data_IF_431918471581
#
_entry.id   IF_431918471581
#
_cell.length_a   1.000
_cell.length_b   1.000
_cell.length_c   1.000
_cell.angle_alpha   90.00
_cell.angle_beta   90.00
_cell.angle_gamma   90.00
#
_symmetry.space_group_name_H-M   'P 1'
#
loop_
_entity.id
_entity.type
_entity.pdbx_description
1 polymer ?
#
# COMPACT_ATOMS: atom_id res chain seq x y z
N UNK A 1 -1.33 59.94 -3.65
CA UNK A 1 -1.32 59.44 -3.99
C UNK A 1 -0.89 58.14 -4.76
N UNK A 2 -0.89 57.64 -4.80
CA UNK A 2 -0.10 56.76 -5.60
C UNK A 2 0.13 56.00 -5.20
N UNK A 3 -0.05 56.00 -3.96
CA UNK A 3 0.75 54.71 -3.61
C UNK A 3 0.54 53.61 -3.51
N UNK A 4 -0.81 53.71 -3.23
CA UNK A 4 -1.56 52.47 -3.08
C UNK A 4 -1.41 51.60 -3.48
N UNK A 5 -1.30 51.51 -4.63
CA UNK A 5 -2.08 50.77 -5.82
C UNK A 5 -1.10 49.46 -5.54
N UNK A 6 0.35 49.88 -5.11
CA UNK A 6 1.30 49.22 -5.52
C UNK A 6 0.65 47.66 -4.49
N UNK A 7 -0.03 47.54 -3.62
CA UNK A 7 -0.44 46.51 -2.83
C UNK A 7 -1.53 45.83 -3.35
N UNK A 8 -2.01 45.84 -4.24
CA UNK A 8 -3.03 44.85 -4.85
C UNK A 8 -2.23 43.79 -4.91
N UNK A 9 -0.87 43.81 -5.49
CA UNK A 9 -0.19 42.91 -6.22
C UNK A 9 -0.57 41.60 -5.45
N UNK A 10 0.46 41.66 -4.32
CA UNK A 10 0.53 40.99 -3.94
C UNK A 10 -0.56 39.68 -3.49
N UNK A 11 -1.43 40.03 -3.80
CA UNK A 11 -2.28 39.26 -2.96
C UNK A 11 -2.90 37.91 -4.16
N UNK A 12 -2.25 38.50 -5.29
CA UNK A 12 -3.13 37.05 -6.56
C UNK A 12 -1.80 35.96 -5.98
N UNK A 13 -0.52 36.39 -5.43
CA UNK A 13 0.12 35.13 -5.45
C UNK A 13 -0.48 34.21 -4.51
N UNK A 14 -1.16 34.28 -3.57
CA UNK A 14 -1.35 33.61 -2.85
C UNK A 14 -1.88 31.95 -3.59
N UNK A 15 -2.41 32.63 -4.40
CA UNK A 15 -3.33 31.42 -4.97
C UNK A 15 -2.41 30.41 -5.33
N UNK A 16 -1.32 30.46 -5.57
CA UNK A 16 -0.75 29.38 -6.76
C UNK A 16 -0.74 27.92 -5.92
N UNK A 17 -1.13 27.82 -4.72
CA UNK A 17 -0.36 26.47 -4.92
C UNK A 17 -1.44 25.58 -4.41
N UNK A 18 -2.64 25.47 -4.77
CA UNK A 18 -3.24 24.43 -4.43
C UNK A 18 -3.51 23.06 -4.73
N UNK A 19 -2.79 22.98 -5.77
CA UNK A 19 -3.54 22.47 -6.70
C UNK A 19 -2.52 21.15 -6.09
N UNK A 20 -1.20 21.21 -5.79
CA UNK A 20 -0.54 19.99 -5.23
C UNK A 20 -0.95 18.99 -4.98
N UNK A 21 -2.00 18.43 -3.81
CA UNK A 21 -2.48 17.38 -3.67
C UNK A 21 -2.90 16.84 -4.81
N UNK A 22 -4.09 17.30 -5.69
CA UNK A 22 -4.83 16.49 -6.57
C UNK A 22 -4.03 15.01 -6.80
N UNK A 23 -2.73 15.45 -6.83
CA UNK A 23 -2.49 14.20 -7.62
C UNK A 23 -2.01 12.83 -6.95
N UNK A 24 -2.75 12.72 -5.63
CA UNK A 24 -2.04 11.88 -5.00
C UNK A 24 -3.65 10.63 -4.81
N UNK A 25 -3.89 10.22 -4.13
CA UNK A 25 -5.04 9.50 -4.21
C UNK A 25 -5.32 8.62 -4.50
N UNK A 26 -6.02 8.57 -5.08
CA UNK A 26 -6.83 7.58 -5.86
C UNK A 26 -5.91 6.90 -6.78
N UNK A 27 -5.07 7.14 -7.43
CA UNK A 27 -4.53 6.41 -8.00
C UNK A 27 -3.64 5.32 -7.88
N UNK A 28 -3.71 5.21 -6.30
CA UNK A 28 -2.47 4.44 -5.49
C UNK A 28 -2.64 3.00 -6.05
N UNK A 29 -3.90 2.50 -6.07
CA UNK A 29 -4.46 1.26 -5.84
C UNK A 29 -4.20 0.60 -7.25
N UNK A 30 -4.27 1.42 -8.62
CA UNK A 30 -3.89 0.64 -9.22
C UNK A 30 -2.37 0.92 -10.68
N UNK A 31 -1.58 0.75 -9.11
CA UNK A 31 0.18 0.54 -9.84
C UNK A 31 -0.11 -0.32 -10.81
N UNK A 32 0.33 0.34 -12.64
CA UNK A 32 0.38 -0.78 -12.99
C UNK A 32 2.13 -1.74 -13.03
N UNK A 33 2.25 -2.37 -12.72
CA UNK A 33 3.57 -3.08 -12.36
C UNK A 33 3.70 -3.85 -10.94
N UNK A 34 2.42 -4.22 -10.71
CA UNK A 34 2.18 -4.49 -9.08
C UNK A 34 2.51 -5.91 -9.36
N UNK A 35 3.81 -6.29 -8.33
CA UNK A 35 4.26 -7.84 -8.89
C UNK A 35 3.55 -8.65 -7.71
N UNK A 36 2.73 -9.25 -7.51
CA UNK A 36 1.59 -9.68 -6.54
C UNK A 36 0.24 -9.30 -6.49
N UNK A 37 -0.73 -10.42 -6.80
CA UNK A 37 -1.75 -10.15 -6.53
C UNK A 37 -2.83 -10.81 -5.19
N UNK A 38 -3.13 -10.50 -4.70
CA UNK A 38 -4.33 -11.15 -3.86
C UNK A 38 -5.39 -11.14 -3.72
N UNK A 39 -5.90 -12.31 -3.57
CA UNK A 39 -7.37 -12.92 -3.46
C UNK A 39 -7.38 -14.44 -2.34
N UNK A 40 -8.64 -14.63 -2.26
CA UNK A 40 -9.81 -13.08 -2.21
C UNK A 40 -9.70 -11.88 -1.57
N UNK A 41 -10.10 -10.91 -1.91
CA UNK A 41 -10.37 -9.47 -0.72
C UNK A 41 -11.60 -8.75 -0.79
N UNK A 42 -12.56 -9.10 -0.18
CA UNK A 42 -12.10 -9.41 1.50
C UNK A 42 -11.91 -10.89 1.44
N UNK A 43 -10.91 -11.05 2.60
CA UNK A 43 -10.89 -12.81 2.41
C UNK A 43 -11.31 -13.06 3.36
N UNK A 44 -11.53 -14.60 3.98
CA UNK A 44 -12.75 -14.87 5.25
C UNK A 44 -11.78 -15.77 5.96
N UNK A 45 -11.38 -16.97 5.29
CA UNK A 45 -10.50 -17.81 6.03
C UNK A 45 -9.27 -17.96 5.72
N UNK A 46 -8.83 -17.89 4.34
CA UNK A 46 -7.28 -17.47 3.69
C UNK A 46 -7.14 -16.58 2.73
N UNK A 47 -6.06 -15.81 2.69
CA UNK A 47 -5.89 -15.37 1.38
C UNK A 47 -4.66 -15.98 0.71
N UNK A 48 -4.47 -15.71 -0.83
CA UNK A 48 -3.75 -16.29 -1.79
C UNK A 48 -2.66 -14.74 -1.93
N UNK A 49 -0.98 -15.00 -1.80
CA UNK A 49 -0.64 -14.12 -2.95
C UNK A 49 0.27 -15.00 -4.26
N UNK A 50 -0.21 -14.84 -5.01
CA UNK A 50 -0.03 -14.52 -6.43
C UNK A 50 0.91 -14.12 -6.92
N UNK A 51 2.43 -14.53 -7.06
CA UNK A 51 3.48 -13.89 -7.68
C UNK A 51 3.47 -13.86 -9.09
N UNK A 52 3.96 -12.92 -9.80
CA UNK A 52 4.30 -12.55 -11.42
C UNK A 52 5.45 -13.46 -11.06
N UNK A 53 5.81 -14.37 -12.67
CA UNK A 53 6.54 -15.02 -12.58
C UNK A 53 7.80 -14.50 -11.83
N UNK A 54 8.36 -15.66 -11.02
CA UNK A 54 9.71 -15.76 -10.05
C UNK A 54 9.84 -14.44 -9.16
N UNK A 55 8.60 -13.57 -9.25
CA UNK A 55 8.69 -12.83 -8.40
C UNK A 55 8.86 -12.77 -6.27
N UNK A 56 8.39 -14.10 -6.38
CA UNK A 56 8.47 -14.35 -4.95
C UNK A 56 9.92 -15.11 -4.52
N UNK A 57 10.86 -14.89 -5.56
CA UNK A 57 12.14 -15.60 -4.65
C UNK A 57 13.18 -14.85 -4.32
N UNK A 58 13.62 -15.21 -2.85
CA UNK A 58 14.17 -14.18 -2.33
C UNK A 58 13.89 -13.19 -1.41
N UNK A 59 12.28 -13.18 -1.76
CA UNK A 59 11.61 -12.32 -0.83
C UNK A 59 10.75 -12.56 0.41
N UNK A 60 10.51 -11.97 1.51
CA UNK A 60 9.58 -12.21 2.39
C UNK A 60 8.34 -11.31 2.37
N UNK A 61 7.29 -12.04 3.15
CA UNK A 61 5.78 -11.52 3.30
C UNK A 61 5.89 -11.31 4.63
N UNK A 62 5.69 -10.02 5.04
CA UNK A 62 5.84 -9.92 6.08
C UNK A 62 3.72 -9.10 6.61
N UNK A 63 3.04 -9.58 6.83
CA UNK A 63 1.73 -9.20 7.50
C UNK A 63 1.37 -8.31 8.38
N UNK A 64 1.11 -6.95 8.32
CA UNK A 64 0.43 -6.56 9.84
C UNK A 64 -0.67 -5.88 9.76
N UNK A 65 -1.20 -5.92 11.37
CA UNK A 65 -2.28 -5.50 11.71
C UNK A 65 -2.37 -3.75 11.32
N UNK A 66 -3.62 -3.24 11.30
CA UNK A 66 -3.63 -1.71 11.06
C UNK A 66 -3.00 -0.57 11.87
N UNK A 67 -2.90 -1.50 13.34
CA UNK A 67 -2.40 -0.52 14.12
C UNK A 67 -0.95 -1.01 14.51
N UNK A 68 -0.11 -1.50 13.19
CA UNK A 68 1.12 -1.91 12.76
C UNK A 68 2.03 -3.17 13.85
N UNK A 69 0.81 -4.03 14.37
CA UNK A 69 1.24 -5.09 15.03
C UNK A 69 2.07 -6.68 13.92
N UNK A 70 2.97 -6.99 13.92
CA UNK A 70 3.47 -8.25 13.30
C UNK A 70 2.49 -9.27 13.27
N UNK A 71 2.12 -9.55 12.44
CA UNK A 71 0.71 -10.59 12.66
C UNK A 71 1.46 -11.99 12.10
N UNK A 72 1.93 -11.66 10.96
CA UNK A 72 2.70 -12.93 10.41
C UNK A 72 3.98 -13.26 9.45
N UNK A 73 4.97 -13.59 9.14
CA UNK A 73 5.89 -13.72 8.39
C UNK A 73 6.13 -15.09 7.76
N UNK A 74 6.29 -15.06 6.36
CA UNK A 74 6.58 -16.11 4.97
C UNK A 74 7.73 -15.61 4.35
N UNK A 75 8.90 -16.65 4.86
CA UNK A 75 10.15 -16.48 4.05
C UNK A 75 10.27 -17.33 2.84
N UNK A 76 9.72 -18.87 2.75
CA UNK A 76 9.93 -19.55 1.61
C UNK A 76 8.62 -19.49 0.71
N UNK A 77 8.68 -18.26 0.43
CA UNK A 77 8.13 -18.24 -0.95
C UNK A 77 7.36 -19.20 -2.00
N UNK A 78 6.29 -19.83 -2.51
CA UNK A 78 5.71 -19.88 -4.20
C UNK A 78 5.38 -19.22 -4.40
N UNK A 79 4.94 -19.58 -6.39
CA UNK A 79 4.61 -18.21 -6.75
C UNK A 79 3.24 -18.37 -6.72
N UNK A 80 2.28 -19.62 -5.85
CA UNK A 80 1.15 -18.61 -5.02
C UNK A 80 1.75 -19.28 -3.65
N UNK A 81 1.16 -18.43 -3.23
CA UNK A 81 1.52 -18.35 -1.39
C UNK A 81 0.18 -17.99 -0.60
N UNK A 82 -0.46 -19.38 0.11
CA UNK A 82 -1.37 -18.96 0.96
C UNK A 82 -1.40 -19.00 2.27
N UNK A 83 -1.97 -17.81 2.84
CA UNK A 83 -1.95 -18.12 4.10
C UNK A 83 -3.10 -18.17 4.97
N UNK A 84 -3.08 -18.89 6.24
CA UNK A 84 -4.57 -19.17 6.84
C UNK A 84 -4.51 -17.86 7.80
N UNK A 85 -5.54 -17.45 7.83
CA UNK A 85 -5.88 -16.60 8.18
C UNK A 85 -6.54 -16.96 9.39
N UNK A 86 -6.70 -17.93 10.40
CA UNK A 86 -7.63 -18.60 11.43
C UNK A 86 -7.17 -17.31 13.05
N UNK A 87 -6.32 -16.50 13.26
CA UNK A 87 -5.61 -15.96 13.98
C UNK A 87 -6.23 -14.76 13.68
N UNK A 88 -6.50 -14.17 12.45
CA UNK A 88 -6.63 -12.97 11.99
C UNK A 88 -8.24 -12.59 12.72
N UNK A 89 -8.69 -11.30 13.27
CA UNK A 89 -10.00 -11.08 13.44
C UNK A 89 -10.09 -10.02 12.20
N UNK A 90 -11.46 -9.86 12.24
CA UNK A 90 -12.00 -8.78 11.18
C UNK A 90 -11.38 -7.35 10.95
N UNK A 91 -10.59 -7.14 10.05
CA UNK A 91 -10.14 -5.98 9.88
C UNK A 91 -9.33 -5.54 9.13
N UNK A 92 -8.93 -4.64 8.56
CA UNK A 92 -8.06 -3.99 7.62
C UNK A 92 -6.26 -4.52 8.04
N UNK A 93 -5.41 -5.30 7.08
CA UNK A 93 -4.41 -5.24 7.10
C UNK A 93 -3.49 -4.78 6.29
N UNK A 94 -2.48 -5.21 6.18
CA UNK A 94 -1.03 -4.31 5.08
C UNK A 94 0.26 -5.82 5.52
N UNK A 95 0.15 -5.86 4.21
CA UNK A 95 1.62 -6.56 3.80
C UNK A 95 2.82 -5.94 3.34
N UNK A 96 4.07 -6.48 3.58
CA UNK A 96 5.21 -5.98 3.02
C UNK A 96 5.84 -6.56 2.39
N UNK A 97 6.15 -6.79 1.05
CA UNK A 97 7.06 -7.84 0.61
C UNK A 97 8.15 -7.23 0.31
N UNK A 98 9.20 -7.77 1.24
CA UNK A 98 10.85 -7.25 1.21
C UNK A 98 11.66 -8.26 0.54
N UNK A 99 13.03 -7.54 0.07
CA UNK A 99 14.22 -8.50 -0.92
C UNK A 99 14.76 -8.84 0.41
N UNK A 100 16.18 -9.50 -0.08
CA UNK A 100 16.97 -9.54 0.92
C UNK A 100 17.71 -8.70 1.37
N UNK A 101 17.40 -7.74 1.36
CA UNK A 101 18.38 -6.44 1.70
C UNK A 101 17.45 -6.33 3.03
N UNK A 102 16.15 -6.32 2.99
CA UNK A 102 15.10 -6.12 3.73
C UNK A 102 14.26 -4.57 3.13
N UNK A 103 14.64 -4.18 2.01
CA UNK A 103 14.22 -3.16 1.38
C UNK A 103 12.58 -3.63 0.99
N UNK A 104 11.51 -3.16 1.19
CA UNK A 104 10.13 -3.24 0.50
C UNK A 104 9.74 -2.94 -0.78
N UNK A 105 9.58 -4.12 -1.44
CA UNK A 105 9.51 -4.08 -2.68
C UNK A 105 8.41 -3.85 -2.94
N UNK A 106 7.43 -4.14 -2.55
CA UNK A 106 6.04 -4.03 -2.87
C UNK A 106 5.09 -4.49 -1.53
N UNK A 107 3.90 -3.07 -1.49
CA UNK A 107 3.22 -3.54 -0.34
C UNK A 107 1.33 -3.26 -0.28
N UNK A 108 0.64 -3.79 0.22
CA UNK A 108 -0.87 -3.41 -0.25
C UNK A 108 -1.74 -3.40 1.39
N UNK A 109 -3.12 -3.40 0.91
CA UNK A 109 -3.65 -3.62 2.07
C UNK A 109 -4.83 -4.69 1.38
N UNK A 110 -5.57 -5.26 2.18
CA UNK A 110 -6.08 -6.43 2.26
C UNK A 110 -7.32 -6.43 3.84
N UNK A 111 -8.46 -6.97 3.70
CA UNK A 111 -9.43 -6.95 4.44
C UNK A 111 -9.88 -8.03 5.04
N UNK A 112 -10.12 -8.76 6.05
CA UNK A 112 -10.93 -10.23 6.52
C UNK A 112 -11.92 -9.56 7.06
N UNK A 113 -12.56 -10.30 6.54
CA UNK A 113 -14.34 -10.67 7.16
C UNK A 113 -14.81 -11.42 8.14
N UNK A 114 -14.37 -12.29 8.38
CA UNK A 114 -14.44 -13.49 8.89
C UNK A 114 -15.46 -12.86 10.40
#
# INVERSE_FOLDING_TARGET
MKRFLPILIFILLASTQSNAQASRGPIAEQVPGRIVKLYPNPAKTYITFDFDKDQQKGRTITIYSFLGKKMYEAQSLTEKTTIALTDFNRGMYIYHLTDGAGKVVDSGKFQVTQ
#
